data_IF_028904298533
#
_entry.id   IF_028904298533
#
_cell.length_a   1.000
_cell.length_b   1.000
_cell.length_c   1.000
_cell.angle_alpha   90.00
_cell.angle_beta   90.00
_cell.angle_gamma   90.00
#
_symmetry.space_group_name_H-M   'P 1'
#
loop_
_entity.id
_entity.type
_entity.pdbx_description
1 polymer ?
#
# COMPACT_ATOMS: atom_id res chain seq x y z
N UNK A 1 24.94 37.01 -5.71
CA UNK A 1 24.02 36.28 -4.01
C UNK A 1 22.66 36.92 -4.57
N UNK A 2 21.29 36.03 -5.06
CA UNK A 2 20.02 36.74 -4.80
C UNK A 2 19.46 36.82 -3.75
N UNK A 3 18.59 37.92 -3.31
CA UNK A 3 18.03 37.87 -2.22
C UNK A 3 17.12 36.79 -1.76
N UNK A 4 16.78 36.42 -0.81
CA UNK A 4 15.84 35.03 -0.18
C UNK A 4 14.19 35.49 -0.74
N UNK A 5 13.55 34.84 -1.28
CA UNK A 5 12.65 35.15 -1.33
C UNK A 5 11.26 36.16 -0.34
N UNK A 6 10.96 36.81 -0.36
CA UNK A 6 10.11 37.33 1.32
C UNK A 6 8.06 37.51 0.60
N UNK A 7 7.85 36.63 1.87
CA UNK A 7 6.34 36.63 1.25
C UNK A 7 6.05 38.31 1.38
N UNK A 8 4.84 38.84 0.62
CA UNK A 8 4.19 39.96 0.26
C UNK A 8 3.37 39.67 2.20
N UNK A 9 3.31 40.88 3.07
CA UNK A 9 2.67 40.95 3.70
C UNK A 9 0.83 41.67 3.28
N UNK A 10 0.07 40.38 3.70
CA UNK A 10 -1.04 41.08 3.71
C UNK A 10 -1.30 41.80 4.55
N UNK A 11 -2.59 43.25 3.91
CA UNK A 11 -3.31 44.27 4.59
C UNK A 11 -4.14 43.35 5.63
N UNK A 12 -4.33 43.43 7.35
CA UNK A 12 -5.14 42.85 8.13
C UNK A 12 -6.38 43.13 8.10
N UNK A 13 -6.50 44.30 7.32
CA UNK A 13 -8.43 45.05 7.33
C UNK A 13 -8.77 43.91 6.17
N UNK A 14 -8.53 43.96 5.01
CA UNK A 14 -8.80 43.58 3.83
C UNK A 14 -8.91 42.02 3.15
N UNK A 15 -7.04 41.81 3.65
CA UNK A 15 -5.97 40.66 2.85
C UNK A 15 -5.84 40.97 2.01
N UNK A 16 -5.52 42.14 1.17
CA UNK A 16 -4.85 42.51 0.24
C UNK A 16 -3.58 42.43 0.39
N UNK A 17 -2.86 41.70 -0.70
CA UNK A 17 -1.53 41.36 -0.70
C UNK A 17 -0.70 42.69 -1.22
N UNK A 18 0.12 42.86 -0.27
CA UNK A 18 0.79 44.28 -0.30
C UNK A 18 2.51 44.24 -1.33
N UNK A 19 2.75 44.87 -1.88
CA UNK A 19 4.22 44.97 -2.57
C UNK A 19 4.82 45.96 -1.67
N UNK A 20 5.54 46.52 -0.68
CA UNK A 20 6.56 47.55 -0.62
C UNK A 20 8.04 47.64 -0.29
N UNK A 21 8.40 48.43 -0.81
CA UNK A 21 10.23 49.26 -0.98
C UNK A 21 10.38 48.70 -0.22
N UNK A 22 11.90 48.39 0.11
CA UNK A 22 12.50 48.14 1.63
C UNK A 22 12.28 49.61 2.64
N UNK A 23 12.38 50.96 2.20
CA UNK A 23 12.00 52.23 2.61
C UNK A 23 10.77 52.39 3.37
N UNK A 24 9.90 52.04 2.75
CA UNK A 24 8.15 51.94 3.56
C UNK A 24 8.31 51.01 4.59
N UNK A 25 9.38 49.66 5.05
CA UNK A 25 9.16 48.77 6.01
C UNK A 25 9.15 50.00 7.38
N UNK A 26 8.02 49.60 8.42
CA UNK A 26 7.68 50.56 9.43
C UNK A 26 6.96 51.94 9.45
N UNK A 27 7.10 52.21 8.67
CA UNK A 27 6.10 53.66 7.90
C UNK A 27 4.40 52.93 7.91
N UNK A 28 3.64 53.54 8.09
CA UNK A 28 2.37 53.84 8.53
C UNK A 28 1.66 54.98 6.87
N UNK A 29 1.56 53.35 5.94
CA UNK A 29 0.60 54.09 4.88
C UNK A 29 -0.83 53.49 4.82
N UNK A 30 -1.44 54.05 3.79
CA UNK A 30 -2.52 53.37 3.58
C UNK A 30 -2.94 52.29 2.39
N UNK A 31 -3.81 51.58 2.93
CA UNK A 31 -4.27 50.37 2.01
C UNK A 31 -5.17 51.10 0.45
N UNK A 32 -4.51 50.75 -0.85
CA UNK A 32 -5.10 51.17 -1.96
C UNK A 32 -6.35 50.38 -1.76
N UNK A 33 -6.71 49.30 -1.08
CA UNK A 33 -7.66 48.67 -1.37
C UNK A 33 -8.67 49.30 -0.73
N UNK A 34 -8.68 49.31 0.93
CA UNK A 34 -9.33 49.92 1.75
C UNK A 34 -9.24 50.81 2.68
N UNK A 35 -8.39 51.97 2.27
CA UNK A 35 -8.11 52.96 2.68
C UNK A 35 -8.14 53.12 3.79
N UNK A 36 -7.90 52.04 4.69
CA UNK A 36 -7.61 51.83 6.53
C UNK A 36 -5.63 52.00 6.25
N UNK A 37 -5.51 53.10 7.22
CA UNK A 37 -4.05 52.61 7.79
C UNK A 37 -3.15 51.63 8.14
N UNK A 38 -2.63 51.32 7.88
CA UNK A 38 -1.66 49.73 8.14
C UNK A 38 -0.06 50.49 8.23
N UNK A 39 0.82 49.79 9.28
CA UNK A 39 2.05 49.79 9.76
C UNK A 39 2.38 48.74 8.93
N UNK A 40 3.22 49.10 7.59
CA UNK A 40 4.14 48.02 6.85
C UNK A 40 4.72 47.25 8.02
N UNK A 41 4.64 45.77 8.15
CA UNK A 41 5.63 45.28 8.81
C UNK A 41 6.68 44.71 7.87
N UNK A 42 7.81 44.81 8.80
CA UNK A 42 9.06 44.22 8.76
C UNK A 42 8.81 43.08 8.19
N UNK A 43 9.51 42.35 6.71
CA UNK A 43 9.23 41.13 6.01
C UNK A 43 10.38 40.05 7.30
N UNK A 44 9.49 39.41 7.52
CA UNK A 44 10.09 38.01 8.62
C UNK A 44 11.15 37.33 7.66
N UNK A 45 12.24 37.34 8.00
CA UNK A 45 13.25 36.50 6.96
C UNK A 45 12.57 34.95 7.21
N UNK A 46 12.04 34.20 5.91
CA UNK A 46 11.18 33.07 6.04
C UNK A 46 12.82 32.67 6.63
N UNK A 47 12.69 31.75 8.06
CA UNK A 47 13.61 30.97 8.45
C UNK A 47 14.21 29.97 7.28
N UNK A 48 15.47 30.07 7.24
CA UNK A 48 16.18 29.21 6.18
C UNK A 48 14.83 27.83 6.11
N UNK A 49 14.91 27.23 5.14
CA UNK A 49 13.92 26.09 4.81
C UNK A 49 14.99 25.27 5.22
N UNK A 50 14.69 24.65 6.89
CA UNK A 50 15.62 23.44 6.62
C UNK A 50 15.29 22.85 5.52
N UNK A 51 16.85 22.33 4.73
CA UNK A 51 17.13 21.44 3.46
C UNK A 51 15.73 20.14 3.51
N UNK A 52 14.98 20.43 2.65
CA UNK A 52 13.57 19.52 3.11
C UNK A 52 14.06 18.30 4.08
N UNK A 53 14.06 17.80 4.84
CA UNK A 53 14.75 16.74 5.63
C UNK A 53 13.64 15.54 4.57
N UNK A 54 14.79 15.05 3.77
CA UNK A 54 13.96 13.73 3.38
C UNK A 54 12.52 13.07 3.61
N UNK A 55 11.88 13.94 3.20
CA UNK A 55 10.57 13.51 3.87
C UNK A 55 10.10 12.24 3.86
N UNK A 56 10.40 11.26 4.24
CA UNK A 56 10.14 9.89 4.06
C UNK A 56 9.18 10.03 4.02
N UNK A 57 9.08 9.02 2.06
CA UNK A 57 7.91 8.91 1.59
C UNK A 57 6.89 8.19 2.45
N UNK A 58 5.18 8.63 2.24
CA UNK A 58 4.63 7.87 3.02
C UNK A 58 3.97 6.55 2.33
N UNK A 59 4.37 5.30 3.44
CA UNK A 59 4.36 4.24 3.16
C UNK A 59 2.81 3.47 2.56
N UNK A 60 3.11 2.90 0.87
CA UNK A 60 2.35 2.66 0.35
C UNK A 60 2.04 1.49 0.48
N UNK A 61 0.91 0.96 0.96
CA UNK A 61 0.29 -0.64 1.45
C UNK A 61 -1.22 -0.96 0.98
N UNK A 62 -1.40 -2.15 0.77
CA UNK A 62 -2.60 -2.51 0.55
C UNK A 62 -3.22 -2.97 2.23
N UNK A 63 -4.78 -3.34 1.94
CA UNK A 63 -5.15 -3.34 3.31
C UNK A 63 -4.84 -4.80 3.81
N UNK A 64 -4.40 -5.11 4.73
CA UNK A 64 -4.13 -6.54 5.22
C UNK A 64 -5.07 -7.26 5.39
N UNK A 65 -6.54 -6.66 5.67
CA UNK A 65 -7.39 -7.79 6.06
C UNK A 65 -8.04 -8.33 4.67
N UNK A 66 -8.14 -7.65 3.70
CA UNK A 66 -8.50 -7.36 2.04
C UNK A 66 -7.18 -8.56 1.63
N UNK A 67 -6.06 -8.63 1.55
CA UNK A 67 -4.74 -9.65 1.62
C UNK A 67 -5.08 -11.43 1.65
N UNK A 68 -5.36 -11.27 3.32
CA UNK A 68 -6.34 -12.35 3.73
C UNK A 68 -7.39 -12.65 2.87
N UNK A 69 -7.97 -12.30 2.53
CA UNK A 69 -9.37 -12.87 2.05
C UNK A 69 -9.07 -13.25 0.37
N UNK A 70 -8.26 -12.06 -0.04
CA UNK A 70 -7.48 -12.60 -1.38
C UNK A 70 -7.12 -13.63 -1.65
N UNK A 71 -6.27 -14.51 -0.98
CA UNK A 71 -5.71 -15.79 -0.28
C UNK A 71 -6.92 -16.73 -0.45
N UNK A 72 -8.03 -16.63 -0.58
CA UNK A 72 -8.72 -17.56 -0.23
C UNK A 72 -9.26 -18.06 -1.67
N UNK A 73 -9.39 -16.95 -2.25
CA UNK A 73 -10.34 -16.81 -3.94
C UNK A 73 -9.25 -16.85 -5.22
N UNK A 74 -7.51 -16.52 -4.63
CA UNK A 74 -6.96 -16.58 -5.95
C UNK A 74 -5.27 -17.16 -5.87
N UNK A 75 -5.06 -17.82 -4.71
CA UNK A 75 -4.11 -18.74 -4.46
C UNK A 75 -3.59 -18.40 -2.84
N UNK A 76 -3.51 -19.74 -2.29
CA UNK A 76 -3.02 -19.67 -0.79
C UNK A 76 -1.65 -18.70 -0.37
N UNK A 77 -0.46 -18.64 -1.74
CA UNK A 77 0.52 -17.83 -1.27
C UNK A 77 0.21 -16.41 -1.63
N UNK A 78 -0.59 -15.88 -2.24
CA UNK A 78 -1.08 -14.33 -2.64
C UNK A 78 -0.59 -13.48 -1.20
N UNK A 79 -1.61 -13.79 -0.15
CA UNK A 79 -1.75 -13.05 1.22
C UNK A 79 -0.48 -13.06 2.02
N UNK A 80 0.39 -14.17 1.83
CA UNK A 80 1.41 -14.03 2.57
C UNK A 80 2.49 -13.48 2.02
N UNK A 81 2.70 -13.10 0.49
CA UNK A 81 3.33 -12.48 -0.42
C UNK A 81 2.59 -11.31 -0.46
N UNK A 82 1.73 -10.68 -0.34
CA UNK A 82 1.22 -9.23 -0.35
C UNK A 82 1.78 -8.43 1.31
N UNK A 83 1.24 -9.42 2.38
CA UNK A 83 2.11 -9.10 3.41
C UNK A 83 3.45 -9.05 3.55
N UNK A 84 3.81 -9.81 2.96
CA UNK A 84 5.94 -9.45 2.81
C UNK A 84 6.31 -8.37 2.00
N UNK A 85 5.56 -7.91 1.16
CA UNK A 85 5.59 -6.74 0.49
C UNK A 85 5.10 -5.17 1.14
N UNK A 86 3.93 -5.58 2.18
CA UNK A 86 3.22 -4.79 2.71
C UNK A 86 4.37 -4.33 4.45
N UNK A 87 5.07 -5.68 4.83
CA UNK A 87 5.97 -5.26 5.47
C UNK A 87 7.20 -4.84 4.99
N UNK A 88 7.56 -4.83 3.97
CA UNK A 88 9.02 -4.58 3.23
C UNK A 88 8.68 -2.97 3.32
N UNK A 89 7.98 -2.44 2.95
CA UNK A 89 7.14 -0.81 2.88
C UNK A 89 6.84 -0.38 4.14
N UNK A 90 6.71 -0.74 5.06
CA UNK A 90 6.88 -0.36 6.49
C UNK A 90 8.58 -0.45 6.81
N UNK A 91 9.26 -0.82 5.87
CA UNK A 91 10.76 -0.77 6.77
C UNK A 91 10.85 -1.86 7.63
N UNK A 92 10.20 -2.91 7.58
CA UNK A 92 10.21 -3.99 8.55
C UNK A 92 10.52 -5.17 8.17
N UNK A 93 12.03 -5.47 7.61
CA UNK A 93 12.75 -6.40 6.95
C UNK A 93 12.50 -8.06 7.42
N UNK A 94 12.80 -8.07 8.46
CA UNK A 94 12.71 -9.41 9.02
C UNK A 94 11.09 -10.07 9.44
N UNK A 95 10.02 -9.21 9.46
CA UNK A 95 9.19 -9.54 9.27
C UNK A 95 8.45 -10.33 7.47
N UNK A 96 9.10 -9.06 6.56
CA UNK A 96 8.80 -9.58 5.45
C UNK A 96 9.42 -10.92 4.71
N UNK A 97 10.46 -11.09 5.56
CA UNK A 97 11.19 -12.30 5.39
C UNK A 97 10.18 -13.77 5.99
N UNK A 98 10.14 -13.44 7.05
CA UNK A 98 9.10 -14.24 7.30
C UNK A 98 7.46 -14.48 6.56
N UNK A 99 6.91 -13.37 6.21
CA UNK A 99 5.99 -13.55 5.61
C UNK A 99 5.84 -14.32 3.90
N UNK A 100 7.52 -13.98 3.39
CA UNK A 100 7.77 -14.31 2.24
C UNK A 100 8.41 -16.11 2.67
N UNK A 101 8.56 -16.38 3.38
CA UNK A 101 8.78 -18.29 4.39
C UNK A 101 7.31 -18.62 3.85
N UNK A 102 6.56 -18.08 4.74
CA UNK A 102 5.29 -18.75 4.58
C UNK A 102 4.46 -18.74 3.44
N UNK A 103 4.87 -17.60 2.16
CA UNK A 103 4.38 -17.22 0.95
C UNK A 103 4.79 -18.63 0.11
N UNK A 104 5.74 -18.51 0.00
CA UNK A 104 6.89 -19.66 -0.70
C UNK A 104 6.70 -21.32 0.17
N UNK A 105 6.29 -21.25 1.48
CA UNK A 105 5.90 -22.80 2.02
C UNK A 105 3.99 -22.92 1.41
N UNK A 106 3.68 -22.25 1.59
CA UNK A 106 1.95 -22.62 1.04
C UNK A 106 1.80 -22.53 -0.95
N UNK A 107 2.70 -21.61 -1.38
CA UNK A 107 3.22 -21.93 -3.07
C UNK A 107 3.53 -23.36 -2.85
N UNK A 108 4.46 -23.83 -2.36
CA UNK A 108 4.93 -25.23 -2.58
C UNK A 108 3.86 -26.93 -1.75
N UNK A 109 2.83 -26.41 -1.04
CA UNK A 109 1.50 -26.64 -0.58
C UNK A 109 0.34 -26.68 -1.78
N UNK A 110 0.40 -25.67 -2.59
CA UNK A 110 -0.58 -25.33 -3.40
C UNK A 110 0.07 -26.55 -4.72
N UNK A 111 1.35 -25.83 -5.29
CA UNK A 111 1.75 -26.73 -6.23
C UNK A 111 1.99 -28.72 -6.14
N UNK A 112 2.15 -29.05 -4.66
CA UNK A 112 1.95 -30.62 -4.00
C UNK A 112 0.26 -30.76 -4.36
N UNK A 113 -0.80 -30.05 -3.85
CA UNK A 113 -1.92 -30.21 -4.62
C UNK A 113 -2.36 -30.21 -5.19
N UNK A 114 -1.96 -29.68 -6.20
CA UNK A 114 -2.29 -29.39 -7.64
C UNK A 114 -1.96 -30.76 -8.51
N UNK A 115 -0.52 -31.04 -8.44
CA UNK A 115 0.01 -32.35 -8.69
C UNK A 115 -0.59 -33.60 -8.44
N UNK A 116 -0.97 -33.66 -6.83
CA UNK A 116 -2.21 -35.02 -6.70
C UNK A 116 -3.74 -34.95 -7.49
N UNK A 117 -4.05 -33.72 -7.56
CA UNK A 117 -5.33 -33.45 -8.33
C UNK A 117 -5.45 -33.58 -9.84
N UNK A 118 -4.03 -33.39 -10.38
CA UNK A 118 -4.12 -33.65 -11.67
C UNK A 118 -3.82 -35.53 -11.57
N UNK A 119 -3.31 -36.40 -11.13
CA UNK A 119 -2.99 -37.88 -11.22
C UNK A 119 -4.68 -38.22 -10.69
N UNK A 120 -5.61 -37.63 -10.14
CA UNK A 120 -6.93 -38.41 -10.29
C UNK A 120 -7.45 -38.52 -11.12
N UNK A 121 -7.96 -39.80 -11.40
CA UNK A 121 -8.86 -40.55 -12.41
C UNK A 121 -10.05 -39.68 -12.50
N UNK A 122 -10.64 -39.73 -11.01
CA UNK A 122 -11.96 -38.58 -10.96
C UNK A 122 -11.89 -37.18 -10.46
N UNK A 123 -12.72 -36.17 -11.05
CA UNK A 123 -11.99 -35.05 -10.97
C UNK A 123 -12.88 -34.51 -9.43
N UNK A 124 -13.97 -35.27 -9.15
CA UNK A 124 -14.34 -34.97 -7.37
C UNK A 124 -13.95 -35.14 -6.27
N UNK A 125 -13.53 -36.42 -6.07
CA UNK A 125 -12.64 -36.60 -5.02
C UNK A 125 -11.59 -35.86 -4.46
N UNK A 126 -10.44 -35.70 -5.80
CA UNK A 126 -9.24 -34.78 -5.17
C UNK A 126 -9.72 -33.34 -4.98
N UNK A 127 -10.34 -33.27 -5.91
CA UNK A 127 -10.69 -31.79 -5.43
C UNK A 127 -11.15 -31.54 -4.30
N UNK A 128 -12.03 -32.31 -3.58
CA UNK A 128 -12.47 -31.89 -2.14
C UNK A 128 -11.85 -31.59 -1.01
N UNK A 129 -10.45 -32.88 -1.03
CA UNK A 129 -10.09 -33.54 0.05
C UNK A 129 -8.82 -32.24 -0.49
N UNK A 130 -8.43 -31.69 -1.66
CA UNK A 130 -7.57 -30.58 -1.73
C UNK A 130 -8.14 -28.93 -1.24
N UNK A 131 -9.27 -28.90 -1.44
CA UNK A 131 -10.19 -27.84 -0.99
C UNK A 131 -9.99 -27.97 0.60
N UNK A 132 -10.40 -28.96 1.37
CA UNK A 132 -9.64 -28.81 2.81
C UNK A 132 -8.51 -28.63 3.75
N UNK A 133 -7.79 -29.29 2.95
CA UNK A 133 -6.12 -28.78 2.95
C UNK A 133 -5.83 -27.44 2.68
N UNK A 134 -6.07 -26.66 1.79
CA UNK A 134 -5.92 -25.47 1.40
C UNK A 134 -6.69 -24.21 2.50
N UNK A 135 -7.79 -24.77 2.93
CA UNK A 135 -8.40 -23.99 3.90
C UNK A 135 -7.86 -24.10 5.07
N UNK A 136 -7.29 -25.29 5.26
CA UNK A 136 -6.94 -25.48 6.95
C UNK A 136 -5.01 -24.78 6.63
N UNK A 137 -4.43 -24.84 5.94
CA UNK A 137 -3.23 -24.31 5.55
C UNK A 137 -3.55 -22.62 5.63
N UNK A 138 -4.50 -22.06 5.44
CA UNK A 138 -4.81 -21.18 4.88
C UNK A 138 -4.98 -20.56 6.29
N UNK A 139 -6.04 -21.06 7.09
CA UNK A 139 -6.43 -20.48 8.28
C UNK A 139 -5.41 -20.83 9.53
N UNK A 140 -4.21 -21.58 9.54
CA UNK A 140 -3.38 -21.47 10.38
C UNK A 140 -2.33 -20.40 9.76
N UNK A 141 -2.16 -19.99 8.63
CA UNK A 141 -1.12 -18.89 8.45
C UNK A 141 -1.82 -17.54 8.90
N UNK A 142 -3.16 -17.71 8.59
CA UNK A 142 -3.98 -16.26 9.10
C UNK A 142 -3.65 -16.45 11.02
N UNK A 143 -3.91 -17.57 11.66
CA UNK A 143 -3.88 -17.27 12.99
C UNK A 143 -2.12 -17.40 13.19
N UNK A 144 -1.59 -18.11 13.24
CA UNK A 144 0.38 -18.09 13.08
C UNK A 144 1.08 -16.45 12.91
N UNK A 145 0.46 -15.94 11.48
CA UNK A 145 1.40 -14.49 11.27
C UNK A 145 -0.03 -13.55 10.35
N UNK A 146 -0.61 -13.92 10.07
CA UNK A 146 -1.45 -12.73 8.99
C UNK A 146 -1.96 -11.72 9.97
N UNK A 147 -2.57 -12.74 11.19
CA UNK A 147 -3.44 -11.31 11.88
C UNK A 147 -2.69 -10.36 12.53
N UNK A 148 -0.72 -10.55 12.39
CA UNK A 148 0.14 -9.77 13.44
C UNK A 148 0.11 -8.10 12.74
N UNK A 149 -0.20 -8.44 11.45
CA UNK A 149 0.18 -6.93 10.19
C UNK A 149 -1.39 -5.97 10.83
N UNK A 150 -1.91 -6.91 10.98
CA UNK A 150 -3.60 -5.88 11.33
C UNK A 150 -3.44 -5.41 12.17
N UNK A 151 -3.10 -6.02 13.22
CA UNK A 151 -3.10 -5.54 14.66
C UNK A 151 -1.55 -4.44 15.22
N UNK A 152 -0.98 -3.98 14.65
CA UNK A 152 -0.23 -3.68 13.98
C UNK A 152 -0.59 -1.86 13.92
N UNK A 153 -1.25 -2.39 12.43
CA UNK A 153 -1.54 -1.07 12.13
C UNK A 153 -3.22 -0.70 12.48
N UNK A 154 -3.79 -1.32 13.25
CA UNK A 154 -5.42 -1.07 13.83
C UNK A 154 -4.67 -0.15 14.88
N UNK A 155 -5.87 1.47 14.78
CA UNK A 155 -4.81 2.35 15.58
C UNK A 155 -3.61 3.39 14.95
N UNK A 156 -3.46 3.29 14.14
CA UNK A 156 -2.84 4.69 13.66
C UNK A 156 -3.73 5.89 12.84
N UNK A 157 -2.75 6.74 13.11
CA UNK A 157 -3.49 7.85 12.35
C UNK A 157 -3.44 7.84 11.30
N UNK A 158 -5.32 8.35 10.87
CA UNK A 158 -5.14 8.86 9.40
C UNK A 158 -3.96 9.28 8.40
N UNK A 159 -3.96 9.02 7.55
CA UNK A 159 -2.63 9.34 7.16
C UNK A 159 -1.45 8.76 6.73
N UNK A 160 -1.09 7.59 7.93
CA UNK A 160 0.32 7.53 7.89
C UNK A 160 0.60 6.30 6.71
N UNK A 161 -0.63 6.38 6.05
CA UNK A 161 -0.33 5.23 4.99
C UNK A 161 -1.03 5.79 3.78
N UNK A 162 -0.34 5.14 2.35
CA UNK A 162 -1.19 5.46 1.26
C UNK A 162 -1.94 4.00 0.63
N UNK A 163 -2.75 3.93 0.30
CA UNK A 163 -3.73 2.95 -0.25
C UNK A 163 -2.74 2.94 -2.02
N UNK A 164 -2.57 1.52 -1.93
CA UNK A 164 -1.59 0.52 -3.20
C UNK A 164 -3.06 0.16 -3.96
N UNK A 165 -2.51 0.39 -5.60
CA UNK A 165 -3.62 -0.34 -6.34
C UNK A 165 -3.49 -1.65 -6.86
N UNK A 166 -4.94 -2.15 -6.42
CA UNK A 166 -4.94 -4.09 -7.01
C UNK A 166 -5.08 -4.66 -8.16
N UNK A 167 -4.47 -3.46 -9.32
CA UNK A 167 -4.70 -4.34 -10.53
C UNK A 167 -3.52 -5.20 -10.16
N UNK A 168 -2.31 -5.05 -9.74
CA UNK A 168 -1.30 -6.23 -10.11
C UNK A 168 -1.77 -7.64 -9.58
N UNK A 169 -2.28 -7.95 -8.35
CA UNK A 169 -2.75 -8.63 -7.53
C UNK A 169 -3.65 -9.26 -8.64
N UNK A 170 -5.22 -8.29 -8.90
CA UNK A 170 -5.99 -9.26 -9.13
C UNK A 170 -5.24 -10.03 -10.86
N UNK A 171 -5.09 -8.71 -11.79
CA UNK A 171 -4.79 -9.52 -13.15
C UNK A 171 -3.79 -10.88 -13.04
N UNK A 172 -2.82 -11.24 -11.99
CA UNK A 172 -1.78 -12.12 -11.75
C UNK A 172 -2.99 -12.84 -11.38
N UNK A 173 -3.60 -12.97 -10.56
CA UNK A 173 -4.42 -14.08 -9.68
C UNK A 173 -5.32 -14.73 -10.98
N UNK A 174 -5.92 -13.73 -11.75
CA UNK A 174 -6.81 -14.20 -12.91
C UNK A 174 -5.95 -14.94 -13.97
N UNK A 175 -4.46 -14.59 -14.77
CA UNK A 175 -3.51 -15.34 -15.15
C UNK A 175 -3.33 -16.91 -14.82
N UNK A 176 -3.42 -16.50 -13.22
CA UNK A 176 -2.85 -18.03 -12.33
C UNK A 176 -4.38 -19.01 -12.82
N UNK A 177 -5.26 -18.78 -12.22
CA UNK A 177 -6.74 -18.92 -12.33
C UNK A 177 -7.14 -19.62 -13.69
N UNK A 178 -6.58 -18.71 -14.82
CA UNK A 178 -6.66 -19.55 -15.90
C UNK A 178 -5.99 -20.31 -16.28
N UNK A 179 -4.78 -20.19 -15.93
CA UNK A 179 -3.75 -21.62 -16.79
C UNK A 179 -3.93 -22.89 -15.60
N UNK A 180 -4.53 -22.65 -14.74
CA UNK A 180 -4.86 -24.11 -14.15
C UNK A 180 -5.85 -24.43 -14.08
N UNK A 181 -7.09 -24.00 -14.47
CA UNK A 181 -8.11 -24.27 -14.97
C UNK A 181 -8.06 -25.05 -16.82
N UNK A 182 -7.13 -24.08 -17.68
CA UNK A 182 -6.62 -25.24 -18.82
C UNK A 182 -5.46 -26.49 -18.13
N UNK A 183 -4.71 -26.55 -17.36
CA UNK A 183 -4.32 -27.60 -17.42
C UNK A 183 -5.05 -28.54 -16.85
N UNK A 184 -6.19 -28.36 -15.67
CA UNK A 184 -7.62 -29.56 -15.74
C UNK A 184 -8.05 -30.35 -16.54
N UNK A 185 -8.06 -28.99 -17.45
CA UNK A 185 -8.73 -29.57 -18.46
C UNK A 185 -8.05 -30.36 -19.64
N UNK A 186 -7.69 -30.03 -19.62
CA UNK A 186 -6.00 -30.94 -20.75
C UNK A 186 -6.01 -32.40 -20.33
N UNK A 187 -5.85 -32.34 -18.72
CA UNK A 187 -5.30 -33.82 -18.00
C UNK A 187 -6.96 -34.77 -18.30
N UNK A 188 -7.81 -33.88 -17.90
CA UNK A 188 -9.15 -34.45 -17.89
C UNK A 188 -9.49 -34.87 -19.23
N UNK A 189 -8.70 -34.72 -20.52
CA UNK A 189 -9.50 -35.34 -22.00
C UNK A 189 -8.48 -36.55 -21.94
N UNK A 190 -6.89 -36.16 -21.68
CA UNK A 190 -6.21 -37.33 -21.86
C UNK A 190 -6.49 -38.26 -20.82
N UNK A 191 -6.64 -38.38 -19.66
CA UNK A 191 -7.15 -39.69 -19.10
C UNK A 191 -8.62 -40.01 -20.00
N UNK A 192 -9.17 -39.44 -20.27
CA UNK A 192 -10.75 -40.47 -20.94
C UNK A 192 -10.17 -41.05 -22.37
N UNK A 193 -9.21 -40.74 -22.52
CA UNK A 193 -8.76 -40.72 -24.12
C UNK A 193 -7.35 -42.50 -23.80
N UNK A 194 -7.32 -43.08 -22.40
CA UNK A 194 -6.60 -43.87 -21.92
C UNK A 194 -7.46 -45.16 -21.98
#
# INVERSE_FOLDING_TARGET
>A
MAPAPRRPAGCPSCGQSLSATPELYGTTIECPACQKTLTVPHPQPVPPQLPLAASTPVPAIWNPSVCGVFSLLFGLAIGPWLHSLNWKALGRTDEASKARFWALGLLGVDILRTGYVLTQPKAGTGLGISFVIGLAALLVWIVAAGRKQEREIKGRVPGTFRKRSWMGPIFGSLGYACVWFLACSVTSTSLQRL
#
